data_IF_775718344304
#
_entry.id   IF_775718344304
#
_cell.length_a   1.000
_cell.length_b   1.000
_cell.length_c   1.000
_cell.angle_alpha   90.00
_cell.angle_beta   90.00
_cell.angle_gamma   90.00
#
_symmetry.space_group_name_H-M   'P 1'
#
loop_
_entity.id
_entity.type
_entity.pdbx_description
1 polymer ?
#
# COMPACT_ATOMS: atom_id res chain seq x y z
N UNK A 1 10.76 8.17 1.65
CA UNK A 1 8.88 7.54 1.95
C UNK A 1 8.43 8.50 3.27
N UNK A 2 6.73 8.73 3.24
CA UNK A 2 6.93 8.72 4.33
C UNK A 2 5.71 8.21 4.78
N UNK A 3 5.05 8.20 5.35
CA UNK A 3 3.56 7.23 5.89
C UNK A 3 2.82 8.21 6.14
N UNK A 4 1.03 8.51 5.29
CA UNK A 4 0.28 9.83 6.22
C UNK A 4 -0.89 8.77 5.81
N UNK A 5 -2.09 9.32 6.99
CA UNK A 5 -3.19 8.89 7.17
C UNK A 5 -4.27 9.69 6.62
N UNK A 6 -5.13 9.60 5.88
CA UNK A 6 -6.30 10.51 5.42
C UNK A 6 -7.51 9.98 6.31
N UNK A 7 -8.15 10.85 7.02
CA UNK A 7 -9.74 10.33 7.41
C UNK A 7 -10.17 11.79 7.85
N UNK A 8 -12.04 11.78 7.12
CA UNK A 8 -12.63 12.59 7.29
C UNK A 8 -12.54 13.76 5.76
N UNK A 9 -11.48 13.63 4.94
CA UNK A 9 -11.43 14.11 3.92
C UNK A 9 -10.28 14.95 4.07
N UNK A 10 -9.26 14.87 4.93
CA UNK A 10 -8.25 15.62 5.38
C UNK A 10 -7.08 14.83 5.71
N UNK A 11 -5.86 15.06 5.74
CA UNK A 11 -4.43 14.80 6.13
C UNK A 11 -4.56 14.61 7.54
N UNK A 12 -4.41 13.30 8.58
CA UNK A 12 -4.80 13.14 9.96
C UNK A 12 -3.20 14.38 10.52
N UNK A 13 -3.92 14.25 11.57
CA UNK A 13 -2.11 14.59 12.28
C UNK A 13 -1.84 15.99 12.15
N UNK A 14 -3.11 17.14 11.78
CA UNK A 14 -2.16 18.70 11.29
C UNK A 14 -1.51 18.77 10.38
N UNK A 15 -1.20 17.64 9.76
CA UNK A 15 0.00 17.76 8.77
C UNK A 15 -0.63 18.25 7.58
N UNK A 16 0.41 19.95 6.96
CA UNK A 16 -0.35 20.23 5.71
C UNK A 16 0.26 19.58 4.42
N UNK A 17 0.34 19.99 3.00
CA UNK A 17 0.72 19.73 1.84
C UNK A 17 2.25 20.46 1.83
N UNK A 18 2.17 21.50 2.69
CA UNK A 18 3.29 22.38 2.84
C UNK A 18 4.42 21.56 3.93
N UNK A 19 4.11 21.28 4.72
CA UNK A 19 4.76 20.41 5.91
C UNK A 19 5.09 19.01 4.92
N UNK A 20 4.59 18.19 4.24
CA UNK A 20 5.34 17.06 3.41
C UNK A 20 6.22 18.17 2.68
N UNK A 21 5.91 18.92 1.68
CA UNK A 21 6.92 19.75 0.71
C UNK A 21 8.39 19.68 0.95
N UNK A 22 8.30 20.20 2.89
CA UNK A 22 9.17 20.77 3.40
C UNK A 22 10.31 19.81 3.58
N UNK A 23 9.29 18.15 3.78
CA UNK A 23 10.37 16.99 4.46
C UNK A 23 11.04 16.71 3.10
N UNK A 24 10.71 17.45 1.75
CA UNK A 24 12.12 16.51 0.66
C UNK A 24 11.47 15.12 0.57
N UNK A 25 10.53 14.19 0.73
CA UNK A 25 10.44 13.24 0.31
C UNK A 25 9.65 12.98 -1.18
N UNK A 26 10.20 12.13 -1.79
CA UNK A 26 9.58 11.85 -3.15
C UNK A 26 8.18 10.81 -3.37
N UNK A 27 8.24 10.37 -2.34
CA UNK A 27 7.32 9.11 -2.01
C UNK A 27 6.02 9.13 -0.88
N UNK A 28 5.04 9.05 -1.07
CA UNK A 28 4.15 8.97 0.07
C UNK A 28 3.67 7.54 0.53
N UNK A 29 2.92 6.75 1.00
CA UNK A 29 2.75 6.17 1.49
C UNK A 29 1.21 6.18 2.03
N UNK A 30 0.41 6.09 1.37
CA UNK A 30 -1.54 7.00 1.67
C UNK A 30 -2.16 5.81 2.36
N UNK A 31 -2.40 6.03 3.68
CA UNK A 31 -3.43 5.20 4.08
C UNK A 31 -5.02 5.49 4.73
N UNK A 32 -5.84 5.73 3.45
CA UNK A 32 -7.18 6.48 3.37
C UNK A 32 -8.33 5.46 4.35
N UNK A 33 -8.24 5.78 5.76
CA UNK A 33 -9.42 5.33 6.05
C UNK A 33 -10.85 5.56 6.12
N UNK A 34 -11.14 6.78 5.28
CA UNK A 34 -12.33 6.66 5.01
C UNK A 34 -13.03 5.60 4.00
N UNK A 35 -11.84 5.30 3.18
CA UNK A 35 -12.28 4.23 1.87
C UNK A 35 -12.44 3.10 2.40
N UNK A 36 -11.03 2.86 4.18
CA UNK A 36 -10.77 1.76 4.43
C UNK A 36 -12.00 0.87 5.39
N UNK A 37 -13.07 2.30 5.75
CA UNK A 37 -14.21 1.78 6.73
C UNK A 37 -15.71 1.89 5.90
N UNK A 38 -15.57 3.05 5.02
CA UNK A 38 -16.79 3.47 4.52
C UNK A 38 -16.70 3.35 3.19
N UNK A 39 -16.10 2.80 2.13
CA UNK A 39 -15.84 2.56 1.03
C UNK A 39 -15.40 4.02 -0.22
N UNK A 40 -15.65 4.89 0.69
CA UNK A 40 -15.50 5.77 -0.11
C UNK A 40 -14.14 6.69 -0.23
N UNK A 41 -13.35 6.39 -1.71
CA UNK A 41 -12.05 6.80 -1.27
C UNK A 41 -12.15 8.46 -1.53
N UNK A 42 -10.50 9.18 -0.97
CA UNK A 42 -10.40 10.19 -1.72
C UNK A 42 -9.85 10.60 -2.60
N UNK A 43 -10.59 10.42 -3.47
CA UNK A 43 -9.87 10.66 -5.13
C UNK A 43 -9.25 12.08 -5.24
N UNK A 44 -10.20 13.09 -4.93
CA UNK A 44 -9.26 14.09 -5.33
C UNK A 44 -8.71 14.72 -4.18
N UNK A 45 -7.81 14.46 -3.10
CA UNK A 45 -6.80 14.19 -2.53
C UNK A 45 -5.73 13.69 -2.98
N UNK A 46 -5.62 12.41 -3.35
CA UNK A 46 -4.65 11.68 -4.75
C UNK A 46 -4.51 12.34 -5.44
N UNK A 47 -5.31 13.57 -6.29
CA UNK A 47 -5.59 13.98 -7.43
C UNK A 47 -4.48 15.10 -7.58
N UNK A 48 -4.60 15.94 -6.04
CA UNK A 48 -3.71 17.03 -5.70
C UNK A 48 -2.23 16.46 -5.07
N UNK A 49 -2.32 15.19 -4.16
CA UNK A 49 -1.26 14.80 -3.48
C UNK A 49 0.09 14.54 -5.01
N UNK A 50 -0.96 13.82 -6.02
CA UNK A 50 0.10 12.84 -6.83
C UNK A 50 1.03 14.29 -7.85
N UNK A 51 0.72 15.42 -8.10
CA UNK A 51 1.32 16.66 -8.28
C UNK A 51 2.61 16.79 -7.82
N UNK A 52 3.06 16.07 -6.59
CA UNK A 52 4.23 16.64 -5.95
C UNK A 52 4.87 15.44 -5.29
N UNK A 53 3.93 13.84 -5.35
CA UNK A 53 4.29 13.26 -4.93
C UNK A 53 4.18 11.79 -5.58
N UNK A 54 4.96 10.37 -5.70
CA UNK A 54 4.61 8.99 -5.92
C UNK A 54 4.07 8.53 -4.82
N UNK A 55 2.45 7.88 -5.45
CA UNK A 55 1.94 7.45 -3.92
C UNK A 55 1.62 6.06 -4.45
N UNK A 56 1.72 5.37 -2.85
CA UNK A 56 1.13 3.99 -2.48
C UNK A 56 0.00 4.07 -1.74
N UNK A 57 -1.17 3.76 -2.57
CA UNK A 57 -2.01 4.24 -2.17
C UNK A 57 -3.12 2.79 -1.17
N UNK A 58 -3.03 2.86 0.17
CA UNK A 58 -4.19 1.84 0.49
C UNK A 58 -5.45 2.05 1.17
N UNK A 59 -6.31 1.61 0.26
CA UNK A 59 -7.79 2.33 0.17
C UNK A 59 -8.80 0.97 -0.38
N UNK A 60 -7.91 -0.28 -0.66
CA UNK A 60 -8.78 -1.81 -0.78
C UNK A 60 -9.88 -1.90 -1.18
N UNK A 61 -9.76 -1.26 -2.96
CA UNK A 61 -10.51 -1.83 -4.20
C UNK A 61 -11.37 -2.96 -3.90
N UNK A 62 -12.91 -2.68 -4.19
CA UNK A 62 -13.48 -3.91 -3.82
C UNK A 62 -14.30 -4.52 -5.62
N UNK A 63 -13.74 -3.79 -6.58
CA UNK A 63 -14.02 -4.13 -7.93
C UNK A 63 -13.39 -3.07 -8.85
N UNK A 64 -12.87 -3.69 -10.13
CA UNK A 64 -12.00 -3.24 -11.06
C UNK A 64 -11.73 -1.61 -11.26
N UNK A 65 -13.04 -1.11 -11.27
CA UNK A 65 -13.57 0.53 -11.74
C UNK A 65 -12.53 0.94 -10.60
N UNK A 66 -12.53 0.22 -9.36
CA UNK A 66 -12.43 0.98 -7.94
C UNK A 66 -11.06 1.55 -8.35
N UNK A 67 -10.34 0.10 -8.61
CA UNK A 67 -8.94 0.38 -8.67
C UNK A 67 -8.67 0.80 -10.02
N UNK A 68 -9.14 1.24 -10.66
CA UNK A 68 -8.90 2.37 -11.87
C UNK A 68 -9.09 3.49 -11.69
N UNK A 69 -9.94 3.85 -11.03
CA UNK A 69 -10.72 5.18 -10.51
C UNK A 69 -8.64 5.88 -9.40
N UNK A 70 -8.24 4.76 -9.07
CA UNK A 70 -7.64 4.74 -7.87
C UNK A 70 -6.17 5.83 -8.26
N UNK A 71 -6.15 4.43 -9.76
CA UNK A 71 -4.82 4.93 -10.33
C UNK A 71 -5.05 6.56 -11.36
N UNK A 72 -6.33 5.97 -11.82
CA UNK A 72 -6.33 7.60 -12.52
C UNK A 72 -6.51 9.20 -11.96
N UNK A 73 -7.14 8.52 -10.15
CA UNK A 73 -6.47 9.98 -9.59
C UNK A 73 -5.33 9.99 -8.90
N UNK A 74 -4.31 9.49 -9.54
CA UNK A 74 -2.58 9.77 -9.48
C UNK A 74 -2.01 8.40 -8.21
N UNK A 75 -2.70 7.33 -7.91
CA UNK A 75 -2.01 6.54 -7.65
C UNK A 75 -0.89 5.96 -8.40
N UNK A 76 0.48 5.55 -7.94
CA UNK A 76 1.58 4.83 -8.58
C UNK A 76 1.37 3.32 -8.33
N UNK A 77 0.56 3.09 -6.73
CA UNK A 77 1.15 1.38 -6.57
C UNK A 77 -0.71 1.57 -5.55
N UNK A 78 -0.74 0.48 -5.65
CA UNK A 78 -2.50 0.58 -4.85
C UNK A 78 -2.57 -0.93 -3.99
N UNK A 79 -2.77 -0.72 -2.73
CA UNK A 79 -2.91 -2.09 -2.21
C UNK A 79 -3.88 -2.63 -1.86
N UNK A 80 -4.23 -3.91 -2.10
CA UNK A 80 -5.57 -4.94 -1.88
C UNK A 80 -5.06 -5.43 -0.85
N UNK A 81 -6.67 -5.73 0.07
CA UNK A 81 -6.97 -6.29 1.10
C UNK A 81 -6.20 -8.01 0.43
N UNK A 82 -6.19 -8.16 1.74
CA UNK A 82 -5.99 -9.91 1.89
C UNK A 82 -6.87 -10.99 1.56
N UNK A 83 -7.83 -10.37 1.81
CA UNK A 83 -9.50 -11.32 1.61
C UNK A 83 -9.86 -11.47 -0.14
N UNK A 84 -9.17 -10.88 -0.70
CA UNK A 84 -9.91 -10.58 -2.17
C UNK A 84 -9.63 -12.11 -2.27
N UNK A 85 -10.59 -12.47 -3.65
CA UNK A 85 -10.52 -13.62 -4.17
C UNK A 85 -9.81 -13.93 -5.66
N UNK A 86 -9.41 -15.11 -5.71
CA UNK A 86 -8.46 -15.26 -6.82
C UNK A 86 -8.94 -15.02 -7.72
N UNK A 87 -9.99 -15.00 -8.21
CA UNK A 87 -10.62 -14.10 -9.44
C UNK A 87 -10.29 -13.29 -9.31
N UNK A 88 -10.71 -12.41 -8.52
CA UNK A 88 -10.49 -10.44 -8.67
C UNK A 88 -9.02 -10.27 -8.74
N UNK A 89 -8.46 -11.25 -8.04
CA UNK A 89 -6.48 -10.46 -8.16
C UNK A 89 -6.41 -11.22 -9.55
N UNK A 90 -6.60 -11.87 -10.30
CA UNK A 90 -6.74 -11.96 -11.68
C UNK A 90 -6.77 -10.87 -12.66
N UNK A 91 -8.52 -10.29 -11.99
CA UNK A 91 -8.53 -8.99 -12.72
C UNK A 91 -7.73 -7.95 -12.55
N UNK A 92 -7.64 -7.45 -11.12
CA UNK A 92 -6.66 -6.59 -10.90
C UNK A 92 -5.47 -7.05 -11.43
N UNK A 93 -4.83 -7.93 -11.80
CA UNK A 93 -3.29 -7.80 -12.04
C UNK A 93 -3.77 -7.79 -13.74
N UNK A 94 -4.36 -7.85 -14.29
CA UNK A 94 -4.58 -7.70 -15.49
C UNK A 94 -4.63 -6.43 -15.72
N UNK A 95 -5.05 -5.40 -15.14
CA UNK A 95 -5.13 -4.08 -15.13
C UNK A 95 -4.23 -3.58 -15.11
N UNK A 96 -2.95 -4.02 -13.66
CA UNK A 96 -1.96 -3.25 -13.70
C UNK A 96 -1.04 -4.27 -12.91
N UNK A 97 0.56 -3.90 -12.86
CA UNK A 97 1.64 -5.04 -12.15
C UNK A 97 1.58 -4.37 -11.08
N UNK A 98 1.42 -3.01 -10.77
CA UNK A 98 1.68 -1.91 -9.67
C UNK A 98 0.67 -2.15 -8.52
N UNK A 99 0.67 -3.57 -7.97
CA UNK A 99 -0.11 -4.00 -6.49
C UNK A 99 0.44 -4.14 -5.39
N UNK A 100 0.13 -3.72 -4.72
CA UNK A 100 0.69 -4.22 -3.09
C UNK A 100 -0.56 -5.13 -2.24
N UNK A 101 -0.40 -5.93 -2.45
CA UNK A 101 -0.77 -7.01 -1.18
C UNK A 101 -0.46 -7.18 0.37
N UNK A 102 -1.98 -6.82 0.86
CA UNK A 102 -1.93 -7.07 2.37
C UNK A 102 -1.11 -8.44 2.49
N UNK A 103 -0.46 -8.47 3.68
CA UNK A 103 0.32 -10.14 3.75
C UNK A 103 -0.80 -10.34 5.07
N UNK A 104 -0.83 -11.86 5.01
CA UNK A 104 -1.43 -12.71 6.30
C UNK A 104 -1.21 -14.29 6.22
N UNK A 105 -0.27 -14.61 5.11
CA UNK A 105 0.12 -16.38 5.01
C UNK A 105 -0.56 -16.69 4.27
N UNK A 106 -1.99 -15.96 4.03
CA UNK A 106 -3.25 -16.68 3.49
C UNK A 106 -3.49 -16.76 1.71
N UNK A 107 -4.25 -17.86 1.48
CA UNK A 107 -4.22 -18.23 0.13
C UNK A 107 -4.20 -17.68 -0.96
N UNK A 108 -4.84 -16.30 -0.58
CA UNK A 108 -4.96 -14.70 -1.24
C UNK A 108 -3.45 -14.69 -1.89
N UNK A 109 -2.62 -14.79 -0.95
CA UNK A 109 -1.35 -13.72 -0.68
C UNK A 109 -0.11 -14.85 -1.95
N UNK A 110 -0.57 -16.36 -1.87
CA UNK A 110 0.03 -17.20 -2.51
C UNK A 110 -0.52 -17.19 -3.97
N UNK A 111 -1.83 -17.02 -4.21
CA UNK A 111 -2.20 -16.69 -5.84
C UNK A 111 -2.15 -15.78 -6.20
N UNK A 112 -1.76 -14.50 -5.37
CA UNK A 112 -1.20 -13.24 -6.17
C UNK A 112 0.02 -13.30 -6.51
N UNK A 113 0.98 -13.72 -5.60
CA UNK A 113 2.37 -14.23 -5.78
C UNK A 113 2.27 -15.63 -7.08
N UNK A 114 1.58 -16.22 -7.05
CA UNK A 114 1.99 -17.46 -8.65
C UNK A 114 1.24 -16.51 -9.39
N UNK A 115 0.89 -15.16 -9.86
CA UNK A 115 0.08 -14.96 -10.80
C UNK A 115 1.32 -13.38 -10.97
N UNK A 116 2.57 -13.41 -10.42
CA UNK A 116 3.29 -12.17 -10.33
C UNK A 116 3.43 -11.49 -9.65
N UNK A 117 2.66 -11.09 -8.94
CA UNK A 117 2.51 -10.19 -7.48
C UNK A 117 3.90 -10.46 -6.52
N UNK A 118 4.20 -8.95 -6.55
CA UNK A 118 5.52 -9.57 -6.01
C UNK A 118 5.99 -8.36 -5.01
N UNK A 119 4.95 -7.50 -4.68
CA UNK A 119 4.66 -5.99 -3.22
C UNK A 119 4.20 -6.59 -2.09
N UNK A 120 4.43 -6.84 -1.11
CA UNK A 120 3.52 -6.88 0.17
C UNK A 120 3.33 -6.13 1.19
N UNK A 121 2.20 -5.54 1.60
CA UNK A 121 2.12 -4.94 3.20
C UNK A 121 2.38 -5.91 4.04
N UNK A 122 3.08 -5.62 5.19
CA UNK A 122 3.16 -6.76 6.33
C UNK A 122 3.55 -5.84 7.84
N UNK A 123 2.98 -6.41 8.45
CA UNK A 123 3.23 -6.54 10.05
C UNK A 123 4.09 -8.16 10.61
N UNK A 124 4.16 -8.86 9.89
CA UNK A 124 4.62 -10.10 10.17
C UNK A 124 6.00 -10.84 9.12
N UNK A 125 6.66 -11.38 9.20
CA UNK A 125 7.90 -12.00 8.16
C UNK A 125 7.21 -12.80 7.09
N UNK A 126 7.51 -12.47 6.01
CA UNK A 126 6.99 -12.93 4.59
C UNK A 126 7.61 -14.22 3.84
N UNK A 127 7.01 -15.24 3.82
CA UNK A 127 7.72 -16.40 3.72
C UNK A 127 7.43 -16.57 1.92
N UNK A 128 7.03 -15.38 1.46
CA UNK A 128 6.98 -15.26 -0.07
C UNK A 128 8.25 -14.84 -0.82
N UNK A 129 8.31 -14.79 -1.98
CA UNK A 129 9.47 -13.92 -3.06
C UNK A 129 8.89 -12.52 -3.13
N UNK A 130 9.32 -11.43 -3.21
CA UNK A 130 9.16 -9.87 -3.19
C UNK A 130 10.18 -9.26 -3.41
N UNK A 131 9.40 -8.42 -4.20
CA UNK A 131 10.57 -7.14 -5.15
C UNK A 131 10.22 -5.92 -3.77
N UNK A 132 9.17 -5.55 -3.38
CA UNK A 132 9.41 -4.53 -2.39
C UNK A 132 8.55 -5.26 -0.89
N UNK A 133 9.02 -4.98 -0.02
CA UNK A 133 7.80 -5.24 1.77
C UNK A 133 7.92 -3.59 2.02
N UNK A 134 6.96 -3.00 2.37
CA UNK A 134 6.28 -2.44 3.05
C UNK A 134 5.92 -2.91 4.38
N UNK A 135 6.46 -2.54 5.31
CA UNK A 135 7.01 -3.59 6.85
C UNK A 135 6.14 -1.96 7.70
N UNK A 136 5.37 -2.72 8.69
CA UNK A 136 4.78 -1.88 9.64
C UNK A 136 4.53 -2.60 10.89
N UNK A 137 4.78 -2.02 12.60
CA UNK A 137 4.75 -2.25 13.66
C UNK A 137 5.90 -3.99 13.97
N UNK A 138 6.79 -3.98 13.01
CA UNK A 138 7.56 -4.98 13.06
C UNK A 138 8.82 -4.73 13.71
N UNK A 139 9.40 -5.24 14.68
CA UNK A 139 10.92 -5.52 15.05
C UNK A 139 11.25 -6.74 14.67
N UNK A 140 12.13 -6.34 13.37
CA UNK A 140 12.46 -7.03 12.09
C UNK A 140 13.85 -7.60 12.61
N UNK A 141 13.55 -8.87 13.50
CA UNK A 141 14.97 -9.38 14.03
C UNK A 141 15.39 -10.03 12.84
N UNK A 142 16.44 -9.27 12.13
CA UNK A 142 16.84 -9.13 10.84
C UNK A 142 17.74 -11.16 11.28
N UNK A 143 17.58 -12.27 11.04
CA UNK A 143 17.79 -13.69 11.86
C UNK A 143 17.92 -14.35 10.67
N UNK A 144 17.24 -14.24 9.63
CA UNK A 144 17.17 -14.76 8.11
C UNK A 144 18.46 -14.22 7.41
N UNK A 145 19.40 -15.21 7.19
CA UNK A 145 20.54 -14.79 6.25
C UNK A 145 20.05 -14.24 4.82
N UNK A 146 20.00 -13.11 4.90
CA UNK A 146 19.48 -12.63 3.33
C UNK A 146 20.75 -12.69 2.76
N UNK A 147 20.56 -13.72 1.99
CA UNK A 147 21.31 -14.05 0.72
C UNK A 147 20.46 -12.75 -0.44
N UNK A 148 21.93 -12.42 -0.34
CA UNK A 148 21.82 -10.98 -1.06
C UNK A 148 21.32 -11.50 -2.20
N UNK A 149 20.34 -11.67 -3.13
CA UNK A 149 19.59 -11.19 -4.10
C UNK A 149 19.68 -9.44 -4.74
N UNK A 150 20.48 -9.26 -5.14
CA UNK A 150 20.64 -7.48 -4.65
C UNK A 150 19.07 -6.50 -5.57
N UNK A 151 17.81 -7.55 -5.40
CA UNK A 151 16.64 -6.75 -6.02
C UNK A 151 15.52 -6.95 -4.72
N UNK A 152 15.60 -7.06 -3.64
CA UNK A 152 14.81 -6.76 -2.45
C UNK A 152 14.91 -5.59 -1.64
N UNK A 153 13.86 -4.79 -1.52
CA UNK A 153 13.49 -3.34 -0.95
C UNK A 153 12.73 -3.51 0.25
N UNK A 154 13.20 -2.79 1.32
CA UNK A 154 12.32 -3.32 2.39
C UNK A 154 12.29 -1.43 2.94
N UNK A 155 10.83 -1.33 2.89
CA UNK A 155 10.86 -0.16 3.23
C UNK A 155 9.68 0.32 4.50
N UNK A 156 10.20 0.96 5.73
CA UNK A 156 9.60 0.76 6.92
C UNK A 156 8.61 1.64 7.20
N UNK A 157 7.45 1.71 7.58
CA UNK A 157 6.31 3.26 7.21
C UNK A 157 6.39 3.23 9.23
N UNK A 158 7.19 4.09 9.17
CA UNK A 158 6.81 4.82 10.41
C UNK A 158 5.60 5.57 10.02
N UNK A 159 5.26 5.62 11.38
CA UNK A 159 2.98 6.18 11.98
C UNK A 159 2.31 5.75 11.25
N UNK A 160 2.21 4.33 10.67
CA UNK A 160 1.33 3.57 10.15
C UNK A 160 0.50 3.45 10.86
N UNK A 161 -1.25 3.31 11.20
CA UNK A 161 -1.92 3.25 12.28
C UNK A 161 -2.19 2.36 12.60
N UNK A 162 -1.44 1.38 12.93
CA UNK A 162 -1.68 -0.05 12.97
C UNK A 162 -2.75 -0.66 14.07
N UNK A 163 -3.16 0.28 14.75
CA UNK A 163 -3.83 -0.03 15.50
C UNK A 163 -5.42 -0.44 15.00
N UNK A 164 -5.24 0.60 13.90
CA UNK A 164 -6.73 0.39 13.38
C UNK A 164 -6.81 -0.65 12.46
N UNK A 165 -6.32 -1.53 12.87
CA UNK A 165 -6.54 -3.07 11.77
C UNK A 165 -5.86 -4.00 12.56
N UNK A 166 -6.01 -4.02 13.94
CA UNK A 166 -6.01 -5.25 14.61
C UNK A 166 -7.61 -5.74 14.49
#
# INVERSE_FOLDING_TARGET
>A
MECITIQQGEIRDNRTLDDLLKSGIEELFVVDLDSLRRGTPNLKLYASLSKYFELVVMNYPYRVPDLIDSFVSGASRVVLSNDVSDRLIREYLSVSDQLVMKYSNGSACRAFSLLGGNMFLSNIEVNLVYSTLYAYGIRIQTNTAITRKDSQKIILLDHFPADEFQ
#
